data_IF_050672754689
#
_entry.id   IF_050672754689
#
_cell.length_a   1.000
_cell.length_b   1.000
_cell.length_c   1.000
_cell.angle_alpha   90.00
_cell.angle_beta   90.00
_cell.angle_gamma   90.00
#
_symmetry.space_group_name_H-M   'P 1'
#
loop_
_entity.id
_entity.type
_entity.pdbx_description
1 polymer ?
#
# COMPACT_ATOMS: atom_id res chain seq x y z
N UNK A 1 10.59 13.93 -19.31
CA UNK A 1 9.70 14.67 -18.90
C UNK A 1 9.07 13.42 -18.44
N UNK A 2 8.27 13.28 -19.40
CA UNK A 2 7.34 11.93 -19.43
C UNK A 2 7.65 11.16 -18.49
N UNK A 3 9.04 10.67 -18.25
CA UNK A 3 9.82 9.29 -17.53
C UNK A 3 9.07 9.81 -15.75
N UNK A 4 9.12 11.36 -15.61
CA UNK A 4 9.08 11.71 -14.15
C UNK A 4 8.03 11.18 -14.04
N UNK A 5 6.91 11.29 -14.53
CA UNK A 5 5.55 11.53 -14.32
C UNK A 5 5.49 9.58 -14.34
N UNK A 6 6.11 9.36 -14.66
CA UNK A 6 5.66 7.63 -15.03
C UNK A 6 6.28 7.03 -13.10
N UNK A 7 7.31 7.85 -12.61
CA UNK A 7 7.91 7.20 -11.70
C UNK A 7 6.77 7.55 -10.60
N UNK A 8 6.06 9.21 -11.07
CA UNK A 8 5.10 9.50 -9.48
C UNK A 8 3.82 8.76 -10.05
N UNK A 9 3.53 8.05 -10.84
CA UNK A 9 2.15 7.42 -10.91
C UNK A 9 1.84 6.53 -10.03
N UNK A 10 1.06 6.03 -8.93
CA UNK A 10 0.39 5.58 -7.93
C UNK A 10 -0.46 4.96 -8.67
N UNK A 11 -0.51 3.39 -8.56
CA UNK A 11 -1.38 2.69 -9.24
C UNK A 11 -1.99 1.65 -8.06
N UNK A 12 -3.08 1.17 -7.97
CA UNK A 12 -3.02 -0.29 -7.31
C UNK A 12 -3.94 -1.15 -8.04
N UNK A 13 -3.35 -2.66 -8.35
CA UNK A 13 -4.46 -3.20 -9.48
C UNK A 13 -4.39 -4.58 -8.26
N UNK A 14 -5.18 -5.05 -8.33
CA UNK A 14 -5.89 -6.50 -6.79
C UNK A 14 -6.73 -7.21 -7.75
N UNK A 15 -6.20 -8.45 -8.20
CA UNK A 15 -6.87 -9.84 -8.66
C UNK A 15 -6.80 -10.68 -8.16
N UNK A 16 -8.72 -11.42 -7.65
CA UNK A 16 -9.13 -11.96 -6.74
C UNK A 16 -8.61 -11.90 -5.33
N UNK A 17 -8.23 -10.55 -5.21
CA UNK A 17 -7.97 -10.97 -3.55
C UNK A 17 -6.48 -11.15 -3.46
N UNK A 18 -5.87 -11.58 -4.70
CA UNK A 18 -4.68 -12.82 -4.13
C UNK A 18 -2.62 -12.25 -4.80
N UNK A 19 -3.49 -11.42 -5.93
CA UNK A 19 -2.31 -10.68 -6.81
C UNK A 19 -2.50 -9.56 -6.71
N UNK A 20 -1.29 -8.78 -6.16
CA UNK A 20 -1.60 -7.08 -5.87
C UNK A 20 -0.30 -6.87 -6.53
N UNK A 21 -0.41 -5.61 -7.29
CA UNK A 21 0.30 -4.85 -8.48
C UNK A 21 0.69 -3.54 -8.13
N UNK A 22 1.52 -3.27 -6.78
CA UNK A 22 1.28 -1.12 -6.90
C UNK A 22 2.51 -0.56 -7.32
N UNK A 23 1.70 0.51 -7.75
CA UNK A 23 3.48 1.56 -8.81
C UNK A 23 3.10 2.93 -7.49
N UNK A 24 4.25 3.27 -7.66
CA UNK A 24 4.37 4.81 -7.48
C UNK A 24 4.69 4.90 -5.81
N UNK A 25 5.82 3.60 -5.49
CA UNK A 25 5.26 3.31 -4.36
C UNK A 25 7.26 3.68 -3.87
N UNK A 26 7.07 4.71 -2.79
CA UNK A 26 8.04 5.46 -2.50
C UNK A 26 9.43 4.47 -1.49
N UNK A 27 8.57 3.57 -0.78
CA UNK A 27 9.41 2.79 0.03
C UNK A 27 8.48 1.84 1.07
N UNK A 28 8.83 0.87 1.62
CA UNK A 28 8.35 -0.01 2.14
C UNK A 28 8.95 -0.01 3.64
N UNK A 29 7.38 -0.12 4.52
CA UNK A 29 8.51 0.25 5.76
C UNK A 29 8.02 -0.65 6.88
N UNK A 30 7.68 -2.07 6.16
CA UNK A 30 7.18 -3.02 7.14
C UNK A 30 6.55 -3.99 6.36
N UNK A 31 7.08 -5.65 6.33
CA UNK A 31 5.77 -6.35 5.70
C UNK A 31 6.07 -7.50 6.62
N UNK A 32 4.64 -8.10 6.71
CA UNK A 32 4.28 -9.22 7.35
C UNK A 32 3.78 -10.24 7.21
N UNK A 33 3.31 -10.90 7.30
CA UNK A 33 2.33 -12.13 7.07
C UNK A 33 0.91 -11.18 6.63
N UNK A 34 0.61 -10.97 7.81
CA UNK A 34 -0.90 -9.97 8.16
C UNK A 34 -0.96 -8.72 7.78
N UNK A 35 0.06 -8.32 7.69
CA UNK A 35 -0.11 -6.47 7.21
C UNK A 35 1.15 -5.84 6.68
N UNK A 36 1.07 -5.37 5.49
CA UNK A 36 2.29 -5.05 5.17
C UNK A 36 1.81 -3.10 4.92
N UNK A 37 2.85 -2.26 5.48
CA UNK A 37 2.86 -0.54 4.83
C UNK A 37 3.85 -0.54 3.91
N UNK A 38 3.19 0.23 3.09
CA UNK A 38 3.57 1.57 2.11
C UNK A 38 4.14 2.85 2.27
N UNK A 39 4.74 3.32 1.80
CA UNK A 39 4.71 4.47 1.57
C UNK A 39 4.74 5.02 0.10
N UNK A 40 3.43 5.73 0.01
CA UNK A 40 3.20 6.07 -2.23
C UNK A 40 3.46 7.35 -1.65
N UNK A 41 3.18 7.94 -3.68
CA UNK A 41 2.93 8.61 -3.65
C UNK A 41 1.83 9.52 -3.23
N UNK A 42 0.61 8.78 -3.13
CA UNK A 42 -0.45 8.90 -2.46
C UNK A 42 -0.73 8.96 -1.26
N UNK A 43 0.43 8.58 -0.17
CA UNK A 43 0.45 8.12 1.28
C UNK A 43 0.54 6.67 1.99
N UNK A 44 0.66 7.22 2.96
CA UNK A 44 0.80 5.65 3.36
C UNK A 44 -0.36 4.95 2.59
N UNK A 45 0.00 3.44 2.71
CA UNK A 45 -0.97 2.48 2.69
C UNK A 45 -0.67 1.15 3.57
N UNK A 46 -1.82 0.97 4.15
CA UNK A 46 -1.73 -0.19 4.66
C UNK A 46 -2.41 -1.27 4.37
N UNK A 47 -2.06 -2.70 4.07
CA UNK A 47 -2.66 -3.61 3.89
C UNK A 47 -2.57 -4.73 4.11
N UNK A 48 -3.78 -5.35 4.78
CA UNK A 48 -4.15 -6.35 5.64
C UNK A 48 -4.92 -7.68 5.08
N UNK A 49 -4.27 -8.34 6.43
CA UNK A 49 -4.83 -9.84 5.34
C UNK A 49 -4.41 -11.01 5.68
N UNK A 50 -3.63 -12.18 5.12
CA UNK A 50 -3.17 -13.36 5.53
C UNK A 50 -2.17 -13.94 4.81
N UNK A 51 -1.11 -14.57 5.17
CA UNK A 51 -0.70 -15.20 4.53
C UNK A 51 0.46 -14.25 3.14
N UNK A 52 0.09 -12.82 3.82
CA UNK A 52 0.41 -11.91 2.76
C UNK A 52 2.63 -11.96 2.59
N UNK A 53 2.70 -12.04 1.55
CA UNK A 53 4.39 -11.60 1.09
C UNK A 53 4.88 -11.19 0.19
N UNK A 54 5.66 -10.71 -0.03
CA UNK A 54 6.55 -9.48 -1.21
C UNK A 54 6.84 -10.53 -2.10
N UNK A 55 6.19 -10.52 -3.61
CA UNK A 55 6.76 -11.12 -4.65
C UNK A 55 7.92 -10.67 -5.50
N UNK A 56 7.68 -9.19 -5.95
CA UNK A 56 8.85 -8.47 -6.03
C UNK A 56 8.97 -6.70 -5.94
N UNK A 57 9.68 -6.35 -5.70
CA UNK A 57 9.93 -5.26 -5.06
C UNK A 57 11.35 -4.32 -5.52
N UNK A 58 11.03 -3.14 -6.44
CA UNK A 58 11.86 -2.45 -6.91
C UNK A 58 11.21 -0.84 -6.99
N UNK A 59 12.45 -0.85 -6.15
CA UNK A 59 12.05 0.53 -5.35
C UNK A 59 12.55 1.75 -6.55
N UNK A 60 13.38 1.46 -7.75
CA UNK A 60 13.88 2.79 -8.22
C UNK A 60 12.73 2.84 -9.18
N UNK A 61 12.00 1.75 -9.43
CA UNK A 61 10.77 1.83 -10.31
C UNK A 61 9.52 2.18 -9.37
N UNK A 62 9.67 2.10 -8.14
CA UNK A 62 8.21 1.94 -7.28
C UNK A 62 7.29 1.09 -7.00
N UNK A 63 7.30 -0.15 -7.46
CA UNK A 63 6.76 -0.92 -8.10
C UNK A 63 6.88 -2.36 -7.29
N UNK A 64 5.73 -2.44 -6.48
CA UNK A 64 5.62 -3.70 -5.63
C UNK A 64 4.90 -4.24 -5.82
N UNK A 65 5.33 -6.32 -6.28
CA UNK A 65 3.98 -7.14 -6.62
C UNK A 65 4.31 -7.61 -5.18
N UNK A 66 3.03 -8.05 -4.97
CA UNK A 66 2.71 -8.78 -3.72
C UNK A 66 1.38 -9.75 -3.89
N UNK A 67 1.41 -10.98 -3.14
CA UNK A 67 0.67 -12.12 -2.83
C UNK A 67 0.16 -12.46 -1.77
N UNK A 68 -1.06 -13.46 -1.60
CA UNK A 68 -1.58 -13.97 -0.50
C UNK A 68 -2.94 -13.43 -0.29
N UNK A 69 -3.74 -13.48 0.92
CA UNK A 69 -5.46 -13.11 1.06
C UNK A 69 -5.13 -12.28 1.22
N UNK A 70 -5.66 -10.52 0.28
CA UNK A 70 -5.69 -9.37 1.16
C UNK A 70 -7.51 -9.02 1.28
N UNK A 71 -7.02 -8.50 2.73
CA UNK A 71 -8.66 -8.72 3.53
C UNK A 71 -9.30 -6.74 3.13
N UNK A 72 -7.93 -6.10 3.54
CA UNK A 72 -8.13 -4.69 3.35
C UNK A 72 -6.55 -3.57 2.72
N UNK A 73 -7.47 -2.70 2.42
CA UNK A 73 -6.69 -1.67 1.76
C UNK A 73 -6.62 -0.50 2.50
N UNK A 74 -6.36 0.58 2.82
CA UNK A 74 -6.33 1.73 3.80
C UNK A 74 -5.18 2.80 3.49
N UNK A 75 -5.94 3.69 3.17
CA UNK A 75 -4.51 4.99 3.02
C UNK A 75 -4.36 5.77 4.26
N UNK A 76 -3.52 6.04 4.33
CA UNK A 76 -3.69 7.35 6.09
C UNK A 76 -2.73 8.48 5.46
N UNK A 77 -2.97 9.47 5.56
CA UNK A 77 -3.48 10.51 5.02
C UNK A 77 -2.04 11.10 6.31
N UNK A 78 -1.28 11.63 6.27
CA UNK A 78 -0.13 12.66 7.23
C UNK A 78 -0.45 13.47 7.64
N UNK A 79 -0.84 14.61 7.04
CA UNK A 79 -1.96 15.18 7.80
C UNK A 79 -2.95 15.39 8.94
N UNK A 80 -3.96 14.14 8.48
CA UNK A 80 -4.57 13.94 9.24
C UNK A 80 -4.56 12.47 9.91
N UNK A 81 -3.54 12.22 10.80
CA UNK A 81 -2.99 11.23 11.85
C UNK A 81 -4.13 11.03 12.52
N UNK A 82 -4.63 12.38 13.16
CA UNK A 82 -5.38 12.13 14.47
C UNK A 82 -6.23 11.86 14.13
N UNK A 83 -7.19 12.60 12.99
CA UNK A 83 -8.46 12.55 12.42
C UNK A 83 -8.70 11.09 11.68
N UNK A 84 -7.81 10.50 11.15
CA UNK A 84 -8.02 9.00 10.63
C UNK A 84 -8.09 8.28 11.75
N UNK A 85 -7.60 8.88 12.77
CA UNK A 85 -7.82 7.26 13.68
C UNK A 85 -9.07 7.65 14.67
N UNK A 86 -9.40 9.01 15.10
CA UNK A 86 -10.76 9.16 15.35
C UNK A 86 -11.97 8.26 14.10
N UNK A 87 -11.55 8.89 13.11
CA UNK A 87 -12.32 7.89 12.08
C UNK A 87 -12.17 6.30 11.94
N UNK A 88 -11.32 6.10 12.58
CA UNK A 88 -11.41 4.35 12.59
C UNK A 88 -12.20 4.07 13.82
N UNK A 89 -12.03 4.53 14.73
CA UNK A 89 -12.45 4.33 16.25
C UNK A 89 -13.85 4.19 16.02
N UNK A 90 -14.50 5.24 14.96
CA UNK A 90 -16.07 5.21 15.31
C UNK A 90 -16.48 4.37 14.19
N UNK A 91 -16.19 4.18 13.29
CA UNK A 91 -16.19 3.07 12.40
C UNK A 91 -16.26 1.04 12.79
N UNK A 92 -15.01 1.52 13.81
CA UNK A 92 -15.01 0.14 14.66
C UNK A 92 -15.93 -0.14 15.65
N UNK A 93 -16.82 1.00 16.16
CA UNK A 93 -16.96 0.69 17.36
C UNK A 93 -18.41 0.11 17.35
#
# INVERSE_FOLDING_TARGET
>A
MEEKKIHSTHSLMLENRQNGRITGVKDIKSFDEKEILLFTQAGKLVIKGEQLHVKQLDLEKGEVDLEGKVDSLTYLSKNTDNRDESLFRRMFR
#
